data_IF_332381811153
#
_entry.id   IF_332381811153
#
_cell.length_a   1.000
_cell.length_b   1.000
_cell.length_c   1.000
_cell.angle_alpha   90.00
_cell.angle_beta   90.00
_cell.angle_gamma   90.00
#
_symmetry.space_group_name_H-M   'P 1'
#
loop_
_entity.id
_entity.type
_entity.pdbx_description
1 polymer ?
#
# COMPACT_ATOMS: atom_id res chain seq x y z
N UNK A 1 -50.98 -16.09 14.25
CA UNK A 1 -50.63 -15.57 13.16
C UNK A 1 -49.98 -13.97 13.12
N UNK A 2 -48.43 -14.31 12.62
CA UNK A 2 -47.20 -12.98 13.01
C UNK A 2 -47.43 -12.35 11.67
N UNK A 3 -47.84 -11.31 11.73
CA UNK A 3 -47.56 -10.37 10.17
C UNK A 3 -46.22 -9.94 10.18
N UNK A 4 -45.35 -10.05 9.07
CA UNK A 4 -43.62 -9.76 8.72
C UNK A 4 -44.07 -8.33 8.18
N UNK A 5 -43.43 -7.84 9.50
CA UNK A 5 -43.87 -6.21 8.80
C UNK A 5 -42.36 -5.75 7.33
N UNK A 6 -42.86 -5.55 6.01
CA UNK A 6 -41.82 -5.58 4.91
C UNK A 6 -41.19 -4.20 5.27
N UNK A 7 -39.85 -4.36 5.44
CA UNK A 7 -39.11 -3.10 6.23
C UNK A 7 -39.04 -2.11 4.14
N UNK A 8 -39.05 -1.14 4.76
CA UNK A 8 -39.12 0.48 3.74
C UNK A 8 -38.32 0.47 3.09
N UNK A 9 -38.09 0.60 1.72
CA UNK A 9 -37.09 0.61 0.60
C UNK A 9 -36.06 2.03 0.85
N UNK A 10 -36.37 2.35 2.01
CA UNK A 10 -35.46 3.65 2.23
C UNK A 10 -34.64 3.56 3.92
N UNK A 11 -35.14 2.40 4.56
CA UNK A 11 -34.79 2.09 5.99
C UNK A 11 -33.12 1.52 5.87
N UNK A 12 -32.31 1.46 5.31
CA UNK A 12 -31.07 1.59 4.96
C UNK A 12 -29.92 2.58 4.26
N UNK A 13 -30.85 3.86 3.85
CA UNK A 13 -29.63 4.81 3.04
C UNK A 13 -29.01 5.51 4.03
N UNK A 14 -29.47 5.68 5.31
CA UNK A 14 -28.50 6.21 6.55
C UNK A 14 -27.62 5.83 6.99
N UNK A 15 -27.31 4.39 6.83
CA UNK A 15 -26.32 3.79 7.38
C UNK A 15 -25.17 4.17 6.72
N UNK A 16 -24.00 5.19 7.53
CA UNK A 16 -22.98 5.80 7.67
C UNK A 16 -22.21 4.65 6.45
N UNK A 17 -22.29 3.38 6.75
CA UNK A 17 -22.06 2.11 5.53
C UNK A 17 -21.99 2.52 4.29
N UNK A 18 -22.46 3.53 3.82
CA UNK A 18 -22.86 4.03 2.36
C UNK A 18 -22.45 4.88 2.04
N UNK A 19 -21.59 5.95 2.67
CA UNK A 19 -20.83 6.66 1.97
C UNK A 19 -19.58 6.01 1.22
N UNK A 20 -19.82 5.95 0.43
CA UNK A 20 -18.56 5.00 -0.93
C UNK A 20 -17.39 6.35 -0.53
N UNK A 21 -16.49 5.69 0.57
CA UNK A 21 -15.17 7.12 0.54
C UNK A 21 -14.50 6.84 -0.65
N UNK A 22 -14.68 8.10 -1.43
CA UNK A 22 -14.14 8.62 -2.75
C UNK A 22 -12.87 8.34 -2.55
N UNK A 23 -11.75 7.56 -3.06
CA UNK A 23 -10.32 7.15 -3.02
C UNK A 23 -9.55 8.84 -2.85
N UNK A 24 -8.64 9.12 -1.96
CA UNK A 24 -7.83 10.08 -1.95
C UNK A 24 -6.93 10.28 -2.59
N UNK A 25 -7.20 11.34 -3.65
CA UNK A 25 -6.32 11.64 -4.66
C UNK A 25 -5.53 13.07 -4.47
N UNK A 26 -4.32 12.91 -4.20
CA UNK A 26 -3.10 13.45 -3.81
C UNK A 26 -1.93 13.67 -5.12
N UNK A 27 -1.98 14.07 -5.83
CA UNK A 27 -0.83 14.51 -7.40
C UNK A 27 0.67 14.67 -6.94
N UNK A 28 0.79 15.78 -5.84
CA UNK A 28 1.73 16.67 -4.68
C UNK A 28 2.06 15.26 -4.37
N UNK A 29 1.29 14.11 -3.55
CA UNK A 29 2.13 13.05 -2.82
C UNK A 29 2.44 12.15 -3.70
N UNK A 30 1.83 11.96 -5.25
CA UNK A 30 2.38 10.92 -6.02
C UNK A 30 3.37 11.46 -6.76
N UNK A 31 4.20 12.64 -7.07
CA UNK A 31 5.00 13.44 -7.60
C UNK A 31 6.20 13.21 -6.69
N UNK A 32 5.69 13.52 -5.54
CA UNK A 32 6.44 13.55 -3.84
C UNK A 32 7.38 12.19 -3.79
N UNK A 33 6.62 11.14 -3.63
CA UNK A 33 7.25 9.57 -3.96
C UNK A 33 8.20 9.01 -4.51
N UNK A 34 7.67 9.16 -6.12
CA UNK A 34 8.51 9.68 -7.01
C UNK A 34 10.15 9.90 -7.14
N UNK A 35 10.24 11.10 -6.04
CA UNK A 35 11.26 11.33 -6.08
C UNK A 35 12.22 10.78 -4.08
N UNK A 36 11.48 9.88 -3.77
CA UNK A 36 12.34 9.21 -2.96
C UNK A 36 13.27 7.88 -3.64
N UNK A 37 13.72 7.67 -2.85
CA UNK A 37 14.67 6.08 -3.28
C UNK A 37 13.36 5.25 -2.80
N UNK A 38 13.76 3.61 -3.72
CA UNK A 38 12.94 2.55 -3.87
C UNK A 38 12.95 2.31 -1.90
N UNK A 39 11.43 1.42 -1.58
CA UNK A 39 11.24 0.86 -0.34
C UNK A 39 11.77 -0.09 -0.23
N UNK A 40 12.41 -1.44 -1.52
CA UNK A 40 12.94 -2.39 -1.77
C UNK A 40 14.34 -2.14 -1.82
N UNK A 41 15.37 -1.47 -3.26
CA UNK A 41 16.23 -1.94 -3.11
C UNK A 41 17.21 0.06 -2.18
N UNK A 42 16.37 0.37 -2.54
CA UNK A 42 17.02 1.68 -1.74
C UNK A 42 17.35 2.90 -3.29
N UNK A 43 17.26 2.27 -4.31
CA UNK A 43 17.69 2.82 -5.95
C UNK A 43 16.72 4.07 -6.26
N UNK A 44 17.23 4.93 -6.43
CA UNK A 44 16.68 6.38 -7.34
C UNK A 44 15.83 5.50 -8.79
N UNK A 45 15.10 6.95 -8.92
CA UNK A 45 14.00 6.61 -10.30
C UNK A 45 13.28 6.01 -10.23
N UNK A 46 12.24 6.60 -9.13
CA UNK A 46 11.34 5.52 -8.87
C UNK A 46 10.11 5.95 -9.28
N UNK A 47 8.98 5.10 -9.35
CA UNK A 47 7.29 5.17 -10.19
C UNK A 47 6.80 5.26 -8.72
N UNK A 48 5.63 5.55 -8.51
CA UNK A 48 4.45 5.60 -7.30
C UNK A 48 4.04 3.60 -7.48
N UNK A 49 4.11 3.07 -6.95
CA UNK A 49 3.59 1.63 -6.72
C UNK A 49 2.59 1.89 -6.02
N UNK A 50 1.37 1.86 -6.53
CA UNK A 50 0.10 1.84 -5.45
C UNK A 50 -0.11 0.16 -5.06
N UNK A 51 -0.68 0.12 -3.66
CA UNK A 51 -1.00 -1.21 -2.70
C UNK A 51 -2.25 -1.47 -3.73
N UNK A 52 -2.76 -2.44 -4.12
CA UNK A 52 -3.94 -3.17 -4.24
C UNK A 52 -4.31 -4.37 -3.35
N UNK A 53 -3.81 -4.94 -1.94
CA UNK A 53 -4.22 -6.11 -1.19
C UNK A 53 -5.00 -5.09 -0.15
N UNK A 54 -6.24 -6.11 0.40
CA UNK A 54 -6.63 -5.59 1.76
C UNK A 54 -5.48 -5.37 2.89
N UNK A 55 -6.00 -4.24 3.47
CA UNK A 55 -5.35 -4.59 4.99
C UNK A 55 -6.65 -4.03 6.71
N UNK A 56 -7.01 -4.83 7.00
CA UNK A 56 -7.81 -4.08 8.26
C UNK A 56 -7.22 -3.73 9.23
N UNK A 57 -6.49 -3.83 9.58
CA UNK A 57 -5.51 -3.22 10.85
C UNK A 57 -5.55 -1.31 10.36
N UNK A 58 -5.19 -1.14 8.94
CA UNK A 58 -5.67 0.25 8.88
C UNK A 58 -6.91 1.17 7.85
N UNK A 59 -7.72 -0.41 7.98
CA UNK A 59 -9.14 0.04 7.20
C UNK A 59 -9.72 0.61 5.90
N UNK A 60 -7.41 -0.42 5.17
CA UNK A 60 -7.69 -0.17 4.04
C UNK A 60 -8.80 -1.19 2.91
N UNK A 61 -9.55 -0.91 2.45
CA UNK A 61 -10.53 -1.86 1.91
C UNK A 61 -9.92 -2.70 0.84
N UNK A 62 -10.24 -3.76 0.01
CA UNK A 62 -10.25 -4.78 -0.75
C UNK A 62 -10.60 -3.34 -2.43
N UNK A 63 -9.50 -3.72 -3.38
CA UNK A 63 -9.88 -3.00 -4.03
C UNK A 63 -11.03 -3.66 -4.93
N UNK A 64 -11.98 -3.10 -5.05
CA UNK A 64 -13.29 -3.85 -5.81
C UNK A 64 -12.85 -3.30 -7.56
N UNK A 65 -13.83 -4.55 -7.69
CA UNK A 65 -13.47 -4.30 -9.54
C UNK A 65 -13.74 -2.98 -10.36
N UNK A 66 -13.02 -2.07 -10.79
CA UNK A 66 -13.46 -0.77 -11.48
C UNK A 66 -12.58 0.10 -10.72
N UNK A 67 -12.21 0.01 -9.02
CA UNK A 67 -12.19 1.17 -8.17
C UNK A 67 -10.68 1.60 -8.61
N UNK A 68 -10.36 3.03 -8.19
CA UNK A 68 -8.86 3.68 -8.38
C UNK A 68 -8.47 3.09 -6.94
N UNK A 69 -7.24 2.87 -6.90
CA UNK A 69 -6.60 2.55 -5.47
C UNK A 69 -6.59 4.12 -5.26
N UNK A 70 -6.32 4.12 -3.99
CA UNK A 70 -6.59 5.76 -2.77
C UNK A 70 -4.38 5.80 -2.85
N UNK A 71 -4.77 6.95 -2.94
CA UNK A 71 -2.71 7.78 -3.41
C UNK A 71 -2.16 7.84 -1.79
N UNK A 72 -2.77 7.50 -0.91
CA UNK A 72 -2.45 7.48 0.13
C UNK A 72 -1.46 5.45 0.68
N UNK A 73 -2.42 5.00 -0.64
CA UNK A 73 -1.61 3.84 -0.16
C UNK A 73 -0.33 3.38 -1.83
N UNK A 74 0.37 4.22 -1.34
CA UNK A 74 1.50 4.10 -2.85
C UNK A 74 3.04 3.96 -1.53
N UNK A 75 3.77 3.43 -2.31
CA UNK A 75 5.05 3.07 -2.44
C UNK A 75 6.17 3.54 -3.36
N UNK A 76 7.20 4.29 -2.67
CA UNK A 76 8.66 4.24 -3.96
C UNK A 76 9.20 3.01 -4.77
N UNK A 77 8.75 2.62 -5.65
CA UNK A 77 9.60 1.07 -6.17
C UNK A 77 10.26 1.70 -7.94
N UNK A 78 11.49 1.33 -8.28
CA UNK A 78 12.17 1.23 -9.13
C UNK A 78 11.30 0.67 -10.03
N UNK A 79 11.05 0.47 -11.71
CA UNK A 79 10.26 0.16 -12.47
C UNK A 79 10.85 -0.86 -12.96
N UNK A 80 11.90 -1.69 -12.52
CA UNK A 80 12.54 -3.53 -12.35
C UNK A 80 11.42 -3.54 -11.34
N UNK A 81 11.89 -3.29 -10.41
CA UNK A 81 10.80 -3.86 -8.96
C UNK A 81 9.14 -4.06 -9.32
N UNK A 82 8.99 -2.44 -9.59
CA UNK A 82 7.37 -2.82 -9.92
C UNK A 82 6.61 -3.82 -11.21
N UNK A 83 7.67 -3.70 -12.32
CA UNK A 83 6.91 -4.25 -13.29
C UNK A 83 7.54 -4.99 -14.36
N UNK A 84 8.75 -4.79 -14.59
CA UNK A 84 10.17 -5.55 -15.57
C UNK A 84 11.07 -6.18 -15.19
N UNK A 85 11.47 -6.74 -13.90
CA UNK A 85 11.94 -7.63 -13.91
C UNK A 85 11.25 -9.11 -13.39
N UNK A 86 12.22 -10.18 -13.61
CA UNK A 86 10.94 -11.68 -13.07
C UNK A 86 10.47 -11.57 -12.42
N UNK A 87 10.89 -10.97 -10.97
CA UNK A 87 10.38 -11.15 -9.55
C UNK A 87 9.19 -9.58 -9.57
N UNK A 88 8.90 -9.21 -10.46
CA UNK A 88 8.30 -7.49 -10.20
C UNK A 88 7.03 -7.89 -9.40
N UNK A 89 6.70 -6.67 -9.01
CA UNK A 89 5.17 -7.14 -7.62
C UNK A 89 4.33 -7.34 -8.90
N UNK A 90 4.29 -6.66 -9.96
CA UNK A 90 3.10 -6.66 -11.20
C UNK A 90 3.05 -8.14 -11.39
N UNK A 91 4.33 -8.85 -11.44
CA UNK A 91 4.08 -10.38 -12.04
C UNK A 91 3.87 -11.63 -11.05
N UNK A 92 3.98 -11.36 -9.93
CA UNK A 92 3.64 -12.28 -8.78
C UNK A 92 2.41 -12.56 -8.52
N UNK A 93 1.39 -11.92 -9.01
CA UNK A 93 -0.16 -11.90 -8.46
C UNK A 93 -0.38 -12.14 -7.05
N UNK A 94 0.32 -12.10 -6.06
CA UNK A 94 0.02 -11.99 -4.83
C UNK A 94 0.94 -10.87 -4.05
N UNK A 95 1.09 -9.89 -4.20
CA UNK A 95 1.44 -8.70 -3.90
C UNK A 95 1.52 -8.42 -2.24
N UNK A 96 0.94 -8.53 -1.41
CA UNK A 96 1.14 -8.89 -0.49
C UNK A 96 2.43 -10.08 0.41
N UNK A 97 2.15 -11.02 -0.46
CA UNK A 97 3.39 -12.35 -0.23
C UNK A 97 4.68 -11.47 -0.68
N UNK A 98 4.65 -11.00 -1.39
CA UNK A 98 5.31 -10.60 -2.39
C UNK A 98 6.46 -9.17 -1.02
N UNK A 99 5.54 -8.33 -0.67
CA UNK A 99 6.09 -7.69 0.70
C UNK A 99 6.32 -8.54 1.54
N UNK A 100 5.39 -9.12 2.01
CA UNK A 100 5.77 -9.96 3.44
C UNK A 100 7.21 -11.19 3.26
N UNK A 101 7.51 -11.40 1.60
CA UNK A 101 8.68 -12.46 1.37
C UNK A 101 10.20 -11.45 1.55
N UNK A 102 10.02 -10.09 1.40
CA UNK A 102 10.48 -8.74 1.53
C UNK A 102 11.09 -8.57 2.80
N UNK A 103 10.09 -8.71 3.94
CA UNK A 103 10.15 -8.43 5.29
C UNK A 103 9.98 -7.17 5.26
N UNK A 104 9.15 -6.37 4.51
CA UNK A 104 8.49 -4.87 4.14
C UNK A 104 7.07 -5.21 4.44
N UNK A 105 6.20 -4.48 5.96
CA UNK A 105 5.05 -4.32 6.10
C UNK A 105 4.54 -2.93 4.97
N UNK A 106 4.40 -3.02 3.73
CA UNK A 106 4.11 -1.89 3.24
C UNK A 106 2.81 -1.55 3.63
N UNK A 107 1.97 -1.65 4.39
CA UNK A 107 0.68 -0.63 4.47
C UNK A 107 1.09 -0.01 5.28
N UNK A 108 2.16 -0.31 6.57
CA UNK A 108 2.56 0.48 7.56
C UNK A 108 3.17 1.15 6.87
N UNK A 109 4.11 1.19 6.02
CA UNK A 109 5.47 1.98 5.67
C UNK A 109 4.22 2.93 4.45
N UNK A 110 3.64 2.41 3.94
CA UNK A 110 2.99 3.62 2.58
C UNK A 110 1.53 4.41 3.99
N UNK A 111 1.41 4.20 5.40
CA UNK A 111 0.70 5.10 6.12
C UNK A 111 2.03 5.82 6.71
N UNK A 112 2.95 5.55 7.45
CA UNK A 112 4.21 6.81 7.83
C UNK A 112 4.79 7.60 6.51
N UNK A 113 4.98 7.27 5.66
CA UNK A 113 5.01 8.16 4.10
C UNK A 113 4.03 9.11 4.00
N UNK A 114 2.43 8.62 3.99
CA UNK A 114 1.77 9.53 4.07
C UNK A 114 1.59 10.61 4.97
N UNK A 115 1.66 10.15 6.08
CA UNK A 115 1.85 11.15 7.24
C UNK A 115 2.99 12.19 7.38
N UNK A 116 4.36 12.09 6.37
CA UNK A 116 5.14 12.79 6.38
C UNK A 116 5.12 13.32 4.67
N UNK A 117 3.78 13.02 4.05
CA UNK A 117 4.23 13.88 2.91
C UNK A 117 4.90 14.70 2.97
N UNK A 118 5.94 15.08 1.94
CA UNK A 118 6.31 16.91 1.61
C UNK A 118 7.59 16.80 2.52
N UNK A 119 7.50 16.18 3.62
CA UNK A 119 9.09 16.35 4.38
C UNK A 119 9.65 14.96 4.01
N UNK A 120 10.94 15.23 3.21
CA UNK A 120 12.15 14.07 2.42
C UNK A 120 12.85 13.43 3.45
N UNK A 121 13.42 14.72 4.30
CA UNK A 121 14.27 13.88 5.35
C UNK A 121 13.78 13.09 6.52
N UNK A 122 12.44 13.17 6.93
CA UNK A 122 11.60 12.42 7.66
C UNK A 122 11.30 11.19 7.07
N UNK A 123 10.97 11.12 5.68
CA UNK A 123 10.72 10.11 4.55
C UNK A 123 12.27 9.37 4.59
N UNK A 124 13.13 9.65 4.41
CA UNK A 124 14.31 8.98 3.74
C UNK A 124 14.93 7.99 5.43
N UNK A 125 14.43 9.04 6.88
CA UNK A 125 14.79 8.05 7.74
C UNK A 125 14.24 6.87 7.92
N UNK A 126 12.71 6.93 7.91
CA UNK A 126 11.71 5.81 7.85
C UNK A 126 12.22 4.47 6.62
N UNK A 127 12.53 5.25 5.69
CA UNK A 127 12.50 4.29 4.21
C UNK A 127 14.22 4.08 4.68
N UNK A 128 14.99 4.30 5.18
CA UNK A 128 16.28 3.53 5.76
C UNK A 128 16.37 2.34 6.69
N UNK A 129 15.02 3.09 7.95
CA UNK A 129 14.96 2.02 8.91
C UNK A 129 14.07 0.72 8.31
N UNK A 130 13.20 0.61 7.44
CA UNK A 130 12.96 0.07 6.23
C UNK A 130 13.42 -1.09 5.69
N UNK A 131 14.68 -0.57 5.07
CA UNK A 131 16.05 -1.25 4.63
C UNK A 131 16.57 -2.09 5.25
N UNK A 132 16.81 -1.21 6.72
CA UNK A 132 17.80 -2.22 7.82
C UNK A 132 16.96 -2.91 8.45
N UNK A 133 15.57 -3.11 8.61
CA UNK A 133 14.78 -3.94 8.80
C UNK A 133 14.85 -5.08 8.20
N UNK A 134 14.34 -5.01 6.66
CA UNK A 134 14.49 -5.67 5.98
C UNK A 134 15.84 -6.54 6.23
N UNK A 135 16.98 -5.94 5.67
CA UNK A 135 18.50 -6.90 5.98
C UNK A 135 18.37 -7.81 6.84
N UNK A 136 17.56 -7.28 7.74
CA UNK A 136 17.65 -8.08 9.14
C UNK A 136 17.00 -9.45 8.75
N UNK A 137 15.93 -9.07 8.72
CA UNK A 137 14.70 -10.55 8.27
C UNK A 137 15.39 -11.65 6.96
N UNK A 138 16.11 -10.91 5.84
CA UNK A 138 16.87 -12.08 4.82
C UNK A 138 18.22 -12.24 5.26
N UNK A 139 18.92 -11.52 6.24
CA UNK A 139 19.91 -12.59 6.92
C UNK A 139 19.02 -13.55 8.28
N UNK A 140 18.32 -13.97 8.88
CA UNK A 140 17.66 -14.53 9.11
C UNK A 140 16.91 -15.97 8.79
N UNK A 141 16.65 -15.90 7.50
CA UNK A 141 15.86 -16.59 6.70
C UNK A 141 16.28 -17.28 5.36
N UNK A 142 18.06 -16.73 5.34
CA UNK A 142 18.98 -17.72 4.60
C UNK A 142 19.38 -18.61 5.48
N UNK A 143 19.66 -20.27 4.53
CA UNK A 143 19.41 -21.38 5.10
C UNK A 143 21.11 -20.93 5.79
N UNK A 144 22.02 -21.04 7.13
CA UNK A 144 23.29 -21.27 7.39
C UNK A 144 23.91 -22.66 6.67
N UNK A 145 25.02 -22.22 5.50
CA UNK A 145 25.46 -23.21 4.99
C UNK A 145 26.52 -24.19 5.91
#
# INVERSE_FOLDING_TARGET
MASRVAPSKTAFRTSARAREVEPVKNARHLAWIRTLPSAVSGHEGCVAAHLNFADRRYGKPERGKGKKADDRWVLPLTPYEHTDGPDAQHRTGKEKAWWDARGIDATTLANDLWRVSGDTETALVILQEALRGRAKHQRATQPRA
#
